data_IF_465108237017
#
_entry.id   IF_465108237017
#
_cell.length_a   1.000
_cell.length_b   1.000
_cell.length_c   1.000
_cell.angle_alpha   90.00
_cell.angle_beta   90.00
_cell.angle_gamma   90.00
#
_symmetry.space_group_name_H-M   'P 1'
#
loop_
_entity.id
_entity.type
_entity.pdbx_description
1 polymer ?
#
# COMPACT_ATOMS: atom_id res chain seq x y z
N UNK A 1 10.65 -12.71 -7.69
CA UNK A 1 10.37 -13.02 -8.98
C UNK A 1 10.11 -11.68 -9.81
N UNK A 2 10.66 -11.04 -10.94
CA UNK A 2 10.82 -10.15 -11.46
C UNK A 2 9.85 -9.80 -12.54
N UNK A 3 9.08 -9.00 -12.38
CA UNK A 3 8.09 -8.56 -13.19
C UNK A 3 8.42 -8.29 -15.16
N UNK A 4 9.72 -7.66 -15.02
CA UNK A 4 10.16 -7.07 -16.31
C UNK A 4 10.42 -8.69 -17.13
N UNK A 5 11.07 -9.49 -16.27
CA UNK A 5 11.09 -10.99 -16.98
C UNK A 5 10.10 -11.35 -17.12
N UNK A 6 8.90 -11.05 -17.30
CA UNK A 6 7.77 -11.86 -17.84
C UNK A 6 7.40 -10.78 -18.71
N UNK A 7 7.48 -9.68 -19.07
CA UNK A 7 7.33 -8.39 -19.98
C UNK A 7 8.52 -8.72 -20.97
N UNK A 8 9.88 -9.18 -21.13
CA UNK A 8 10.41 -9.54 -21.72
C UNK A 8 10.02 -10.72 -22.79
N UNK A 9 9.60 -11.67 -21.83
CA UNK A 9 9.04 -12.74 -22.07
C UNK A 9 7.89 -12.98 -22.86
N UNK A 10 6.89 -12.09 -22.83
CA UNK A 10 5.67 -11.74 -23.23
C UNK A 10 5.71 -10.74 -24.93
N UNK A 11 6.51 -10.11 -24.65
CA UNK A 11 6.90 -9.25 -26.12
C UNK A 11 7.86 -10.06 -27.06
N UNK A 12 8.31 -10.98 -26.83
CA UNK A 12 8.93 -11.97 -27.44
C UNK A 12 8.04 -12.72 -28.48
N UNK A 13 6.75 -13.39 -27.79
CA UNK A 13 5.70 -13.74 -28.59
C UNK A 13 5.30 -13.08 -28.69
N UNK A 14 4.52 -12.04 -28.59
CA UNK A 14 3.44 -10.93 -29.19
C UNK A 14 3.61 -10.94 -30.38
N UNK A 15 2.48 -10.95 -31.34
CA UNK A 15 2.63 -10.62 -32.42
C UNK A 15 1.61 -9.41 -32.88
N UNK A 16 0.56 -8.65 -31.88
CA UNK A 16 -0.40 -7.70 -31.92
C UNK A 16 0.53 -6.64 -31.75
N UNK A 17 0.80 -5.41 -32.96
CA UNK A 17 1.91 -4.60 -32.46
C UNK A 17 1.22 -3.65 -31.55
N UNK A 18 -0.41 -3.56 -31.47
CA UNK A 18 -1.01 -2.56 -30.35
C UNK A 18 -0.95 -3.05 -28.82
N UNK A 19 -0.64 -4.51 -28.59
CA UNK A 19 -0.27 -5.53 -27.39
C UNK A 19 0.87 -5.06 -27.53
N UNK A 20 1.97 -5.20 -27.94
CA UNK A 20 3.43 -4.77 -27.51
C UNK A 20 3.61 -3.13 -27.14
N UNK A 21 3.01 -2.38 -27.32
CA UNK A 21 3.06 -0.96 -27.62
C UNK A 21 2.40 -0.60 -26.28
N UNK A 22 1.04 -1.32 -25.82
CA UNK A 22 0.43 -1.49 -24.55
C UNK A 22 1.23 -1.96 -22.78
N UNK A 23 2.07 -2.95 -23.75
CA UNK A 23 3.28 -4.13 -22.27
C UNK A 23 3.91 -2.57 -22.49
N UNK A 24 4.86 -2.13 -23.47
CA UNK A 24 6.12 -1.40 -23.26
C UNK A 24 6.10 -0.38 -22.83
N UNK A 25 4.63 0.70 -22.68
CA UNK A 25 4.00 1.84 -22.05
C UNK A 25 4.12 1.24 -20.31
N UNK A 26 3.51 0.00 -20.35
CA UNK A 26 3.47 -0.30 -18.87
C UNK A 26 5.09 -0.97 -17.98
N UNK A 27 5.52 -1.19 -18.62
CA UNK A 27 6.69 -1.36 -18.67
C UNK A 27 7.71 0.03 -18.62
N UNK A 28 7.44 0.90 -18.95
CA UNK A 28 8.41 2.41 -18.85
C UNK A 28 7.86 2.67 -17.78
N UNK A 29 6.15 2.37 -17.36
CA UNK A 29 5.51 3.38 -16.37
C UNK A 29 5.61 2.54 -15.07
N UNK A 30 6.49 1.13 -15.20
CA UNK A 30 6.58 0.34 -13.89
C UNK A 30 8.42 0.86 -13.71
N UNK A 31 9.05 1.17 -14.47
CA UNK A 31 10.46 1.59 -13.95
C UNK A 31 10.63 3.03 -13.94
N UNK A 32 9.87 4.03 -14.35
CA UNK A 32 10.07 5.30 -13.69
C UNK A 32 9.41 4.99 -12.12
N UNK A 33 8.22 4.57 -11.44
CA UNK A 33 8.04 4.18 -10.33
C UNK A 33 8.63 3.57 -9.90
N UNK A 34 9.92 2.77 -10.21
CA UNK A 34 10.87 2.40 -9.70
C UNK A 34 12.32 3.10 -9.02
N UNK A 35 12.18 4.12 -10.36
CA UNK A 35 12.71 5.21 -9.94
C UNK A 35 12.67 5.83 -8.59
N UNK A 36 11.60 6.63 -8.99
CA UNK A 36 10.67 7.42 -8.29
C UNK A 36 10.64 7.16 -6.29
N UNK A 37 10.38 5.80 -6.81
CA UNK A 37 10.74 4.74 -5.23
C UNK A 37 12.05 5.24 -4.63
N UNK A 38 13.12 4.36 -5.55
CA UNK A 38 14.69 4.80 -5.35
C UNK A 38 14.94 6.02 -5.11
N UNK A 39 14.33 6.97 -5.71
CA UNK A 39 15.05 8.36 -5.02
C UNK A 39 14.31 8.41 -3.87
N UNK A 40 13.58 8.39 -3.56
CA UNK A 40 12.61 8.66 -2.48
C UNK A 40 13.50 8.06 -0.77
N UNK A 41 13.79 6.45 -1.31
CA UNK A 41 14.82 5.39 -0.75
C UNK A 41 16.09 6.29 0.25
N UNK A 42 16.64 6.86 -1.05
CA UNK A 42 17.94 7.33 -1.26
C UNK A 42 17.65 8.40 -0.24
N UNK A 43 17.05 9.40 -0.51
CA UNK A 43 16.54 10.84 0.35
C UNK A 43 15.82 10.57 1.72
N UNK A 44 15.66 9.69 2.23
CA UNK A 44 14.99 9.65 3.32
C UNK A 44 13.82 9.88 3.53
N UNK A 45 12.63 8.94 3.18
CA UNK A 45 11.60 8.75 3.42
C UNK A 45 10.22 10.57 3.75
N UNK A 46 10.94 10.81 2.70
CA UNK A 46 9.89 12.12 2.63
C UNK A 46 8.95 11.88 1.88
N UNK A 47 8.02 11.41 1.77
CA UNK A 47 6.93 11.26 0.70
C UNK A 47 6.06 12.70 -0.19
N UNK A 48 5.61 12.78 -1.17
CA UNK A 48 5.21 14.18 -1.25
C UNK A 48 3.86 14.50 -0.58
N UNK A 49 4.09 15.19 -0.14
CA UNK A 49 2.91 16.09 0.87
C UNK A 49 2.37 17.11 -0.39
N UNK A 50 0.78 16.66 -0.64
CA UNK A 50 0.52 17.93 -1.79
C UNK A 50 1.03 19.64 -0.80
N UNK A 51 1.47 20.34 -1.30
CA UNK A 51 1.50 21.61 -0.85
C UNK A 51 0.72 22.22 -0.38
N UNK A 52 0.71 22.60 0.99
CA UNK A 52 -0.21 23.82 1.87
C UNK A 52 1.40 24.44 2.71
N UNK A 53 1.20 26.06 2.43
CA UNK A 53 1.98 26.87 2.70
C UNK A 53 2.20 27.24 4.11
N UNK A 54 3.22 27.17 4.82
CA UNK A 54 3.92 27.70 5.74
C UNK A 54 4.96 27.87 5.97
N UNK A 55 5.66 28.71 5.44
CA UNK A 55 7.35 29.21 5.85
C UNK A 55 7.29 29.19 7.63
N UNK A 56 8.56 29.00 8.01
CA UNK A 56 9.27 29.32 9.21
C UNK A 56 10.54 28.31 9.29
N UNK A 57 11.72 29.13 8.95
CA UNK A 57 13.00 29.62 9.26
C UNK A 57 13.33 28.84 10.75
N UNK A 58 14.53 28.31 11.14
CA UNK A 58 15.42 28.06 11.72
C UNK A 58 15.80 26.70 12.60
N UNK A 59 16.63 26.33 11.95
CA UNK A 59 18.12 25.56 12.93
C UNK A 59 18.56 26.30 13.78
N UNK A 60 19.58 25.73 14.82
CA UNK A 60 19.52 24.22 15.55
C UNK A 60 19.89 24.55 17.07
N UNK A 61 19.68 22.82 17.11
CA UNK A 61 20.14 22.36 18.70
C UNK A 61 20.32 22.87 19.85
N UNK A 62 19.30 21.78 20.81
CA UNK A 62 19.98 21.25 22.39
C UNK A 62 19.88 20.19 22.93
N UNK A 63 20.97 19.48 23.03
CA UNK A 63 20.60 18.00 23.65
C UNK A 63 19.88 17.81 24.88
N UNK A 64 18.90 16.88 25.69
CA UNK A 64 18.81 16.14 26.86
C UNK A 64 18.38 14.89 26.80
N UNK A 65 18.76 14.25 26.74
CA UNK A 65 18.94 13.18 27.68
C UNK A 65 17.86 12.77 28.90
N UNK A 66 17.11 11.37 28.68
CA UNK A 66 16.64 10.70 29.70
C UNK A 66 15.17 9.94 29.20
N UNK A 67 14.50 8.82 29.04
CA UNK A 67 13.35 8.76 28.61
C UNK A 67 13.01 7.19 28.22
N UNK A 68 13.93 6.18 28.82
CA UNK A 68 13.23 4.44 28.39
C UNK A 68 11.93 4.14 28.99
N UNK A 69 10.91 4.35 27.87
CA UNK A 69 9.95 4.11 27.96
C UNK A 69 8.38 4.78 26.84
N UNK A 70 9.27 5.50 25.82
CA UNK A 70 8.09 6.46 25.24
C UNK A 70 8.10 5.31 23.85
N UNK A 71 9.07 3.95 23.44
CA UNK A 71 9.06 3.82 22.09
C UNK A 71 8.09 2.85 21.79
N UNK A 72 7.72 2.19 22.99
CA UNK A 72 6.59 1.23 22.66
C UNK A 72 5.14 2.13 22.65
N UNK A 73 4.57 2.82 23.20
CA UNK A 73 3.52 3.76 23.14
C UNK A 73 3.73 3.96 21.42
N UNK A 74 4.74 4.55 21.56
CA UNK A 74 5.06 5.62 19.67
C UNK A 74 4.86 4.34 18.40
N UNK A 75 5.49 2.73 18.89
CA UNK A 75 5.20 1.92 18.25
C UNK A 75 3.53 1.37 17.74
N UNK A 76 3.34 1.22 19.23
CA UNK A 76 1.94 1.04 18.91
C UNK A 76 0.59 2.00 18.52
N UNK A 77 1.31 3.39 18.72
CA UNK A 77 0.77 4.10 17.72
C UNK A 77 1.19 4.50 16.33
N UNK A 78 2.22 3.70 15.82
CA UNK A 78 2.84 3.71 14.34
C UNK A 78 2.05 2.29 13.91
N UNK A 79 1.53 1.79 14.67
CA UNK A 79 0.91 0.55 13.81
C UNK A 79 -0.56 0.45 13.92
N UNK A 80 -1.34 1.47 14.77
CA UNK A 80 -2.11 1.53 14.64
C UNK A 80 -2.71 2.54 13.59
N UNK A 81 -1.79 3.84 12.79
CA UNK A 81 -1.79 4.58 11.88
C UNK A 81 -1.79 4.01 10.71
N UNK A 82 -0.54 3.12 10.70
CA UNK A 82 -0.30 1.98 9.89
C UNK A 82 -1.46 0.79 9.01
N UNK A 83 -2.69 0.40 10.12
CA UNK A 83 -3.63 -0.01 10.04
C UNK A 83 -4.15 0.47 8.99
N UNK A 84 -4.39 1.64 9.46
CA UNK A 84 -5.47 3.17 9.53
C UNK A 84 -5.43 3.54 8.30
N UNK A 85 -4.70 3.60 7.51
CA UNK A 85 -4.42 4.29 6.32
C UNK A 85 -3.87 3.54 5.17
N UNK A 86 -4.61 2.52 5.09
CA UNK A 86 -4.26 1.41 4.13
C UNK A 86 -5.30 0.86 3.63
N UNK A 87 -6.68 1.11 4.11
CA UNK A 87 -7.85 0.12 3.77
C UNK A 87 -7.82 0.67 2.19
N UNK A 88 -8.09 -0.15 1.42
CA UNK A 88 -8.28 0.06 -0.13
C UNK A 88 -9.90 -0.07 -0.14
N UNK A 89 -10.49 1.29 -0.91
CA UNK A 89 -11.60 1.10 -1.15
C UNK A 89 -12.16 0.15 -2.11
N UNK A 90 -12.36 -1.13 -2.07
CA UNK A 90 -12.36 -2.23 -2.40
C UNK A 90 -13.98 -2.94 -2.09
N UNK A 91 -15.19 -3.20 -3.05
CA UNK A 91 -16.07 -2.90 -2.71
C UNK A 91 -16.27 -4.77 -3.06
N UNK A 92 -17.50 -5.72 -3.17
CA UNK A 92 -17.33 -6.75 -2.86
C UNK A 92 -17.87 -7.12 -4.47
N UNK A 93 -18.44 -6.30 -5.64
CA UNK A 93 -18.70 -6.35 -6.46
C UNK A 93 -17.22 -6.28 -7.98
N UNK A 94 -16.23 -5.52 -7.30
CA UNK A 94 -15.12 -5.56 -7.60
C UNK A 94 -14.11 -6.67 -7.90
N UNK A 95 -14.63 -7.62 -7.08
CA UNK A 95 -14.20 -9.07 -7.44
C UNK A 95 -14.72 -9.93 -8.03
N UNK A 96 -14.60 -10.55 -9.38
CA UNK A 96 -15.08 -11.08 -9.99
C UNK A 96 -15.01 -12.99 -9.95
N UNK A 97 -15.90 -13.44 -9.04
CA UNK A 97 -16.13 -14.98 -9.16
C UNK A 97 -16.20 -14.90 -7.65
N UNK A 98 -15.35 -16.31 -6.77
CA UNK A 98 -15.37 -16.80 -6.09
C UNK A 98 -16.15 -16.82 -4.96
N UNK A 99 -17.94 -16.82 -4.97
CA UNK A 99 -19.21 -16.85 -4.52
C UNK A 99 -19.43 -17.29 -3.18
N UNK A 100 -18.96 -18.79 -3.20
CA UNK A 100 -18.81 -19.23 -2.14
C UNK A 100 -18.02 -19.03 -1.33
N UNK A 101 -16.43 -18.32 -1.44
CA UNK A 101 -15.44 -17.61 -0.51
C UNK A 101 -15.98 -16.10 0.05
N UNK A 102 -16.90 -15.93 -0.82
CA UNK A 102 -17.55 -14.16 -0.48
C UNK A 102 -18.41 -14.48 0.58
N UNK A 103 -19.58 -15.64 0.78
CA UNK A 103 -20.60 -15.83 1.58
C UNK A 103 -19.62 -16.19 2.67
N UNK A 104 -18.92 -17.44 2.43
CA UNK A 104 -18.11 -17.87 3.94
C UNK A 104 -17.67 -16.83 4.59
N UNK A 105 -17.18 -15.92 3.72
CA UNK A 105 -16.33 -14.91 4.70
C UNK A 105 -17.56 -13.57 5.51
N UNK A 106 -18.44 -13.60 4.57
CA UNK A 106 -19.56 -12.97 4.89
C UNK A 106 -20.55 -13.51 6.21
N UNK A 107 -20.48 -14.45 5.99
CA UNK A 107 -20.85 -15.71 7.32
C UNK A 107 -20.24 -15.78 8.43
N UNK A 108 -18.92 -15.79 8.37
CA UNK A 108 -18.10 -16.07 9.17
C UNK A 108 -17.27 -14.34 9.96
N UNK A 109 -17.64 -13.24 9.08
CA UNK A 109 -17.24 -11.97 9.75
C UNK A 109 -17.78 -11.43 10.20
N UNK A 110 -19.56 -11.36 9.10
CA UNK A 110 -20.87 -10.09 9.41
C UNK A 110 -21.54 -10.66 10.06
N UNK A 111 -22.03 -12.11 9.88
CA UNK A 111 -23.21 -12.80 11.22
C UNK A 111 -23.11 -12.93 12.58
N UNK A 112 -21.59 -13.07 13.03
CA UNK A 112 -21.14 -12.81 14.56
C UNK A 112 -21.75 -11.28 15.16
N UNK A 113 -20.86 -10.65 13.99
CA UNK A 113 -21.69 -9.09 14.65
C UNK A 113 -23.08 -8.74 14.68
N UNK A 114 -23.75 -9.57 13.73
CA UNK A 114 -25.24 -8.76 13.19
C UNK A 114 -26.38 -9.23 14.15
N UNK A 115 -25.93 -11.05 14.55
CA UNK A 115 -26.15 -11.77 15.46
C UNK A 115 -25.80 -12.22 16.77
N UNK A 116 -25.07 -11.51 17.42
CA UNK A 116 -24.18 -11.61 18.49
C UNK A 116 -25.01 -12.96 19.00
N UNK A 117 -25.73 -13.06 19.70
CA UNK A 117 -26.74 -14.02 20.33
C UNK A 117 -26.70 -16.05 19.69
N UNK A 118 -26.32 -15.54 18.44
CA UNK A 118 -26.59 -17.07 18.14
C UNK A 118 -24.58 -17.73 17.73
N UNK A 119 -24.00 -16.32 18.36
CA UNK A 119 -21.86 -16.97 18.15
C UNK A 119 -21.45 -16.62 19.93
N UNK A 120 -22.87 -16.95 20.94
CA UNK A 120 -22.27 -17.15 22.20
C UNK A 120 -21.42 -18.51 22.59
N UNK A 121 -20.37 -18.91 21.85
CA UNK A 121 -19.47 -20.25 21.90
C UNK A 121 -19.99 -21.01 23.52
#
# INVERSE_FOLDING_TARGET
MNALEYFRTHLKYEKNPKIKEAITQKCMENLKRVEEIRTILDNGGSGPSPSGDATIASQPKTKSKGGVGKDEEDLEQAKLRASLDNQPNMKWSDVAGLESAKQALQEAVILPFKFPQFFTG
#
